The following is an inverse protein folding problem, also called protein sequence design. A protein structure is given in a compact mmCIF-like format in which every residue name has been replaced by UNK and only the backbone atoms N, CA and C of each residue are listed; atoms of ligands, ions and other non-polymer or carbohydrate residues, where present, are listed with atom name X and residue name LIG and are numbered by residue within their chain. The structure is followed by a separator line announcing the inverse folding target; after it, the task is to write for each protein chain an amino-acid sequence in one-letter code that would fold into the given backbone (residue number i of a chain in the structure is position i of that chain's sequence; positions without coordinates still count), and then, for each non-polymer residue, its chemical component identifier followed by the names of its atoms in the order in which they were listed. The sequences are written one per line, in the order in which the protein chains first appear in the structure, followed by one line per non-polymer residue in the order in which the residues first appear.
data_IF_626880018524
#
_entry.id   IF_626880018524
#
_cell.length_a   1.000
_cell.length_b   1.000
_cell.length_c   1.000
_cell.angle_alpha   90.00
_cell.angle_beta   90.00
_cell.angle_gamma   90.00
#
_symmetry.space_group_name_H-M   'P 1'
#
loop_
_entity.id
_entity.type
_entity.pdbx_description
1 polymer ?
#
# COMPACT_ATOMS: atom_id res chain seq x y z
N UNK A 1 -15.51 4.66 -30.75
CA UNK A 1 -14.54 4.60 -29.08
C UNK A 1 -15.27 5.04 -27.75
N UNK A 2 -16.23 4.76 -27.50
CA UNK A 2 -17.41 5.03 -27.22
C UNK A 2 -18.40 4.62 -25.56
N UNK A 3 -18.51 3.67 -25.57
CA UNK A 3 -19.41 3.12 -24.83
C UNK A 3 -18.79 1.90 -23.21
N UNK A 4 -18.30 1.11 -24.06
CA UNK A 4 -18.13 -0.02 -23.38
C UNK A 4 -16.75 -0.04 -22.70
N UNK A 5 -16.09 1.29 -22.81
CA UNK A 5 -14.86 1.93 -21.64
C UNK A 5 -14.90 2.72 -20.72
N UNK A 6 -16.16 3.11 -20.88
CA UNK A 6 -16.82 4.23 -19.71
C UNK A 6 -17.51 3.74 -18.80
N UNK A 7 -18.52 2.38 -19.34
CA UNK A 7 -18.86 1.34 -18.65
C UNK A 7 -17.77 0.26 -17.55
N UNK A 8 -16.72 0.15 -18.72
CA UNK A 8 -15.48 -0.49 -17.19
C UNK A 8 -15.46 0.51 -16.58
N UNK A 9 -15.05 2.03 -16.72
CA UNK A 9 -14.51 2.78 -15.75
C UNK A 9 -15.92 2.89 -14.44
N UNK A 10 -16.76 2.98 -14.69
CA UNK A 10 -17.98 3.16 -13.88
C UNK A 10 -17.93 2.07 -13.41
N UNK A 11 -18.23 1.28 -13.42
CA UNK A 11 -18.16 -0.13 -12.94
C UNK A 11 -17.00 -0.18 -12.06
N UNK A 12 -15.74 0.15 -12.18
CA UNK A 12 -14.95 0.11 -11.32
C UNK A 12 -14.99 0.83 -10.07
N UNK A 13 -15.70 2.05 -10.30
CA UNK A 13 -15.81 3.17 -9.43
C UNK A 13 -16.92 2.95 -8.75
N UNK A 14 -17.62 1.86 -9.02
CA UNK A 14 -18.89 1.52 -8.29
C UNK A 14 -18.30 0.61 -7.50
N UNK A 15 -17.84 -0.38 -7.83
CA UNK A 15 -17.34 -1.43 -7.27
C UNK A 15 -16.57 -1.03 -6.38
N UNK A 16 -15.31 -0.16 -6.49
CA UNK A 16 -14.56 0.05 -5.64
C UNK A 16 -14.97 0.50 -4.41
N UNK A 17 -15.91 2.00 -4.90
CA UNK A 17 -16.25 2.49 -3.47
C UNK A 17 -17.64 1.93 -2.52
N UNK A 18 -18.04 0.65 -3.42
CA UNK A 18 -19.32 -0.40 -3.07
C UNK A 18 -18.30 -1.29 -1.47
N UNK A 19 -17.12 -1.76 -1.77
CA UNK A 19 -16.24 -2.73 -1.29
C UNK A 19 -15.70 -1.43 -0.44
N UNK A 20 -15.09 -0.24 -0.79
CA UNK A 20 -14.72 0.50 0.36
C UNK A 20 -15.26 0.86 1.38
N UNK A 21 -16.73 0.80 1.38
CA UNK A 21 -17.62 1.14 2.59
C UNK A 21 -18.22 -0.23 3.09
N UNK A 22 -17.72 -1.67 2.59
CA UNK A 22 -18.13 -2.72 3.19
C UNK A 22 -19.43 -3.25 3.05
N UNK A 23 -20.36 -2.50 1.85
CA UNK A 23 -21.18 -3.45 1.54
C UNK A 23 -21.44 -4.62 1.21
N UNK A 24 -22.35 -5.71 1.78
CA UNK A 24 -22.20 -6.68 1.82
C UNK A 24 -22.18 -7.92 0.35
N UNK A 25 -23.00 -7.41 -0.61
CA UNK A 25 -23.40 -7.64 -1.90
C UNK A 25 -21.83 -7.39 -2.71
N UNK A 26 -21.17 -6.39 -2.08
CA UNK A 26 -19.53 -6.46 -3.04
C UNK A 26 -18.76 -7.22 -2.33
N UNK A 27 -18.78 -7.59 -0.66
CA UNK A 27 -17.87 -8.43 -0.14
C UNK A 27 -17.95 -9.89 -0.65
N UNK A 28 -19.07 -10.19 -0.45
CA UNK A 28 -19.60 -11.45 -1.00
C UNK A 28 -19.32 -11.80 -2.20
N UNK A 29 -19.22 -10.98 -3.05
CA UNK A 29 -18.69 -11.22 -4.43
C UNK A 29 -17.28 -11.15 -4.88
N UNK A 30 -16.45 -10.32 -3.84
CA UNK A 30 -15.46 -10.27 -3.61
C UNK A 30 -14.59 -11.63 -2.92
N UNK A 31 -15.49 -11.81 -1.97
CA UNK A 31 -14.92 -13.71 -1.56
C UNK A 31 -14.68 -14.80 -2.26
N UNK A 32 -16.01 -14.52 -2.93
CA UNK A 32 -16.22 -15.44 -4.30
C UNK A 32 -15.16 -15.72 -5.44
N UNK A 33 -14.94 -14.32 -6.01
CA UNK A 33 -13.64 -14.24 -7.39
C UNK A 33 -12.62 -14.61 -6.34
N UNK A 34 -12.34 -14.02 -4.99
CA UNK A 34 -11.17 -14.73 -4.45
C UNK A 34 -10.48 -15.92 -4.31
N UNK A 35 -11.40 -16.48 -3.65
CA UNK A 35 -11.46 -18.16 -3.66
C UNK A 35 -11.59 -18.70 -4.61
N UNK A 36 -11.47 -17.98 -6.10
CA UNK A 36 -11.03 -19.36 -7.28
C UNK A 36 -10.05 -18.67 -7.44
N UNK A 37 -9.07 -17.68 -7.27
CA UNK A 37 -8.12 -17.61 -7.32
C UNK A 37 -7.01 -18.19 -6.68
N UNK A 38 -7.60 -17.94 -5.13
CA UNK A 38 -6.75 -18.41 -4.00
C UNK A 38 -6.59 -20.17 -3.73
N UNK A 39 -7.75 -21.01 -4.33
CA UNK A 39 -7.39 -22.47 -4.91
C UNK A 39 -6.11 -22.79 -5.89
N UNK A 40 -5.27 -23.39 -5.08
CA UNK A 40 -3.63 -23.85 -5.80
C UNK A 40 -3.80 -25.06 -6.96
N UNK A 41 -5.44 -24.85 -7.63
CA UNK A 41 -5.88 -25.90 -8.91
C UNK A 41 -5.94 -24.95 -9.80
N UNK A 42 -6.54 -23.75 -9.37
CA UNK A 42 -7.28 -22.82 -10.39
C UNK A 42 -6.57 -21.40 -10.53
N UNK A 43 -5.60 -21.38 -10.01
CA UNK A 43 -4.52 -19.95 -10.52
C UNK A 43 -4.59 -19.41 -11.34
N UNK A 44 -4.94 -19.93 -12.53
CA UNK A 44 -5.13 -19.26 -14.06
C UNK A 44 -6.48 -18.28 -14.10
N UNK A 45 -7.36 -18.20 -13.14
CA UNK A 45 -8.35 -17.15 -13.83
C UNK A 45 -7.78 -15.71 -13.90
N UNK A 46 -8.40 -14.93 -14.63
CA UNK A 46 -8.19 -13.83 -14.66
C UNK A 46 -9.56 -13.16 -14.64
N UNK A 47 -9.02 -12.67 -12.90
CA UNK A 47 -10.17 -11.81 -11.94
C UNK A 47 -10.22 -10.38 -12.72
N UNK A 48 -11.14 -9.99 -13.28
CA UNK A 48 -11.77 -8.37 -13.18
C UNK A 48 -11.37 -7.98 -12.25
N UNK A 49 -11.09 -6.90 -12.07
CA UNK A 49 -10.96 -6.01 -10.69
C UNK A 49 -10.00 -6.78 -9.52
N UNK A 50 -8.65 -7.44 -9.65
CA UNK A 50 -7.97 -7.84 -9.07
C UNK A 50 -7.24 -6.98 -7.67
N UNK A 51 -7.52 -5.86 -7.65
CA UNK A 51 -6.99 -4.83 -7.09
C UNK A 51 -8.08 -4.75 -5.77
N UNK A 52 -9.23 -4.47 -6.46
CA UNK A 52 -10.67 -4.30 -5.24
C UNK A 52 -10.76 -5.62 -4.71
N UNK A 53 -10.79 -6.68 -5.51
CA UNK A 53 -10.71 -8.06 -4.94
C UNK A 53 -9.75 -8.48 -3.77
N UNK A 54 -8.66 -8.45 -3.89
CA UNK A 54 -7.43 -8.74 -3.15
C UNK A 54 -7.48 -7.61 -2.12
N UNK A 55 -7.71 -6.46 -2.28
CA UNK A 55 -7.78 -5.37 -0.65
C UNK A 55 -8.69 -5.25 0.03
N UNK A 56 -9.92 -6.09 -0.54
CA UNK A 56 -11.34 -5.86 0.15
C UNK A 56 -11.03 -7.64 1.09
N UNK A 57 -10.14 -8.62 0.22
CA UNK A 57 -10.33 -9.82 1.27
C UNK A 57 -9.54 -9.61 2.18
N UNK A 58 -7.85 -8.76 1.57
CA UNK A 58 -7.16 -8.80 3.06
C UNK A 58 -7.84 -7.65 4.04
N UNK A 59 -8.64 -6.92 3.76
CA UNK A 59 -9.30 -5.84 4.53
C UNK A 59 -9.91 -7.24 6.07
N UNK A 60 -10.48 -8.14 5.08
CA UNK A 60 -10.96 -9.06 6.09
C UNK A 60 -10.19 -10.35 6.67
N UNK A 61 -9.10 -10.22 6.02
CA UNK A 61 -8.31 -11.20 6.40
C UNK A 61 -7.33 -11.80 7.06
N UNK A 62 -6.75 -12.36 7.62
CA UNK A 62 -5.77 -13.36 8.42
C UNK A 62 -4.71 -13.15 8.07
N UNK A 63 -3.53 -13.69 8.76
CA UNK A 63 -2.32 -13.69 8.43
C UNK A 63 -1.62 -14.48 7.68
N UNK A 64 -2.46 -15.79 7.31
CA UNK A 64 -2.78 -17.12 6.43
C UNK A 64 -2.80 -16.12 5.00
N UNK A 65 -3.63 -15.47 4.92
CA UNK A 65 -4.19 -14.30 3.29
C UNK A 65 -2.92 -14.15 2.84
N UNK A 66 -2.15 -12.94 4.15
CA UNK A 66 -1.53 -11.94 3.76
C UNK A 66 -0.18 -12.86 3.68
N UNK A 67 0.27 -13.28 4.06
CA UNK A 67 1.36 -14.43 3.80
C UNK A 67 1.32 -15.09 2.77
N UNK A 68 0.01 -15.55 1.85
CA UNK A 68 -0.24 -16.13 0.83
C UNK A 68 0.28 -14.67 -0.56
N UNK A 69 -0.35 -13.81 -0.17
CA UNK A 69 -0.24 -12.47 -1.11
C UNK A 69 1.02 -11.88 -0.42
N UNK A 70 1.74 -12.11 0.26
CA UNK A 70 2.83 -11.79 0.43
C UNK A 70 4.39 -12.88 -0.60
N UNK A 71 3.61 -13.59 -0.32
CA UNK A 71 4.02 -14.65 -1.02
C UNK A 71 4.16 -14.71 -2.64
N UNK A 72 2.93 -14.56 -3.33
CA UNK A 72 3.06 -14.03 -4.72
C UNK A 72 3.21 -13.20 -4.90
N UNK A 73 3.46 -12.00 -3.94
CA UNK A 73 4.20 -10.73 -4.42
C UNK A 73 5.85 -11.34 -4.74
N UNK A 74 6.41 -11.54 -4.28
CA UNK A 74 8.04 -12.32 -4.15
C UNK A 74 8.00 -13.57 -5.01
N UNK A 75 7.00 -13.82 -5.64
CA UNK A 75 7.51 -14.64 -7.07
C UNK A 75 7.19 -14.34 -8.47
N UNK A 76 5.71 -13.41 -8.11
CA UNK A 76 5.82 -12.61 -9.31
C UNK A 76 6.52 -11.84 -10.15
N UNK A 77 6.92 -11.61 -11.78
CA UNK A 77 7.90 -10.42 -12.33
C UNK A 77 6.79 -9.98 -12.94
N UNK A 78 5.28 -9.86 -12.97
CA UNK A 78 4.68 -8.46 -13.49
C UNK A 78 4.55 -7.38 -12.71
N UNK A 79 4.34 -6.29 -13.42
CA UNK A 79 4.97 -5.25 -12.68
C UNK A 79 3.08 -4.82 -12.35
N UNK A 80 2.39 -5.26 -12.75
CA UNK A 80 1.26 -4.74 -12.68
C UNK A 80 0.13 -5.24 -11.36
N UNK A 81 1.20 -7.00 -11.29
CA UNK A 81 0.18 -7.44 -9.96
C UNK A 81 1.55 -7.13 -9.04
N UNK A 82 2.17 -7.03 -9.04
CA UNK A 82 2.99 -6.54 -7.79
C UNK A 82 3.03 -4.90 -6.91
N UNK A 83 1.78 -4.29 -8.48
CA UNK A 83 1.68 -2.86 -7.55
C UNK A 83 0.38 -3.51 -6.84
N UNK A 84 -0.70 -4.60 -7.98
CA UNK A 84 -2.19 -5.26 -6.80
C UNK A 84 -1.44 -5.76 -5.45
N UNK A 85 -0.51 -6.49 -5.88
CA UNK A 85 -0.34 -7.19 -4.30
C UNK A 85 0.15 -6.21 -3.67
N UNK A 86 0.95 -5.21 -3.37
CA UNK A 86 1.21 -4.15 -2.78
C UNK A 86 -0.21 -3.18 -1.88
N UNK A 87 -1.03 -2.94 -2.64
CA UNK A 87 -2.13 -2.38 -2.25
C UNK A 87 -2.60 -3.71 -1.32
N UNK A 88 -3.16 -4.54 -2.12
CA UNK A 88 -3.85 -5.53 -1.33
C UNK A 88 -2.91 -5.71 0.31
N UNK A 89 -1.88 -6.18 0.24
CA UNK A 89 -1.46 -5.75 1.64
C UNK A 89 -1.38 -4.92 2.48
N UNK A 90 -1.03 -4.04 2.43
CA UNK A 90 -1.55 -2.72 2.66
C UNK A 90 -3.32 -2.07 3.06
N UNK A 91 -3.72 -2.80 2.55
CA UNK A 91 -5.37 -2.76 2.94
C UNK A 91 -5.79 -3.36 4.60
N UNK A 92 -4.59 -4.47 5.16
CA UNK A 92 -4.65 -4.94 6.28
C UNK A 92 -5.15 -3.87 7.24
N UNK A 93 -6.14 -4.93 8.13
CA UNK A 93 -6.33 -4.12 9.20
C UNK A 93 -6.22 -4.14 10.73
N UNK A 94 -5.28 -5.42 10.54
CA UNK A 94 -4.24 -6.27 11.65
C UNK A 94 -3.05 -5.44 12.29
N UNK A 95 -2.68 -4.58 13.63
CA UNK A 95 -2.00 -4.29 13.72
C UNK A 95 -0.65 -4.33 13.84
N UNK A 96 -0.81 -6.07 14.28
CA UNK A 96 0.61 -6.95 14.07
C UNK A 96 1.57 -7.11 12.24
N UNK A 97 0.08 -7.16 11.70
CA UNK A 97 0.78 -6.88 9.84
C UNK A 97 0.99 -5.55 9.33
N UNK A 98 0.42 -4.39 9.91
CA UNK A 98 0.60 -3.61 9.37
C UNK A 98 2.40 -2.90 9.81
N UNK A 99 2.95 -3.23 11.32
CA UNK A 99 3.77 -3.41 12.23
C UNK A 99 4.68 -4.56 10.95
N UNK A 100 4.75 -5.45 10.94
CA UNK A 100 5.68 -6.01 10.30
C UNK A 100 5.52 -5.83 8.72
N UNK A 101 5.09 -4.94 7.86
CA UNK A 101 4.57 -4.45 6.92
C UNK A 101 6.16 -3.46 6.84
N UNK A 102 5.68 -2.46 7.96
CA UNK A 102 6.73 -1.08 8.13
C UNK A 102 8.28 -1.92 8.78
N UNK A 103 7.87 -2.75 8.82
CA UNK A 103 9.73 -3.59 9.53
C UNK A 103 10.58 -3.65 7.75
N UNK A 104 9.68 -4.70 7.22
CA UNK A 104 9.86 -5.40 6.19
C UNK A 104 10.09 -4.30 4.75
N UNK A 105 10.03 -3.45 5.01
CA UNK A 105 9.61 -2.10 3.86
C UNK A 105 11.34 -1.38 4.31
N UNK A 106 11.20 -1.16 5.70
CA UNK A 106 12.28 0.23 6.41
C UNK A 106 13.70 -0.92 6.90
N UNK A 107 13.16 -2.31 6.78
CA UNK A 107 15.16 -2.88 7.02
C UNK A 107 14.98 -3.64 6.13
N UNK A 108 16.29 -3.39 5.39
CA UNK A 108 17.08 -3.92 4.93
C UNK A 108 17.65 -5.03 4.52
N UNK A 109 17.86 -5.45 6.05
CA UNK A 109 18.06 -6.69 5.95
C UNK A 109 17.24 -8.08 6.05
N UNK A 110 16.05 -7.94 5.72
CA UNK A 110 14.96 -8.66 5.75
C UNK A 110 14.52 -9.51 4.39
N UNK A 111 15.47 -8.68 3.04
CA UNK A 111 15.38 -9.00 1.76
C UNK A 111 14.04 -9.66 1.03
N UNK A 112 12.78 -9.04 1.77
CA UNK A 112 11.79 -9.62 1.37
C UNK A 112 11.11 -8.32 0.13
N UNK A 113 11.10 -6.87 0.58
CA UNK A 113 10.53 -6.20 -0.42
C UNK A 113 12.01 -5.82 -1.73
N UNK A 114 11.81 -5.33 -2.87
CA UNK A 114 12.60 -5.20 -3.76
C UNK A 114 12.80 -3.88 -3.53
N UNK A 115 14.15 -2.92 -3.74
CA UNK A 115 14.68 -1.77 -3.38
C UNK A 115 13.46 -0.73 -4.64
N UNK A 116 13.34 -1.09 -5.53
CA UNK A 116 12.39 -0.53 -6.75
C UNK A 116 11.11 -0.50 -6.07
N UNK A 117 10.84 -1.09 -5.06
CA UNK A 117 9.26 -1.15 -5.00
C UNK A 117 8.86 -0.51 -3.42
N UNK A 118 10.16 -0.28 -2.69
CA UNK A 118 9.98 0.94 -1.05
C UNK A 118 9.19 1.70 -1.38
N UNK A 119 9.22 2.89 -2.63
CA UNK A 119 8.25 3.93 -2.09
C UNK A 119 7.33 3.52 -2.73
N UNK A 120 6.51 2.61 -3.43
CA UNK A 120 5.11 2.56 -3.88
C UNK A 120 4.43 1.93 -2.48
N UNK A 121 4.94 0.66 -2.03
CA UNK A 121 4.54 -0.10 -0.74
C UNK A 121 4.72 1.24 0.33
N UNK A 122 5.83 1.42 0.76
CA UNK A 122 5.49 2.53 1.92
C UNK A 122 4.24 3.54 1.98
N UNK A 123 4.35 4.49 0.53
CA UNK A 123 3.21 5.07 0.33
C UNK A 123 1.88 4.88 0.33
N UNK A 124 1.62 3.07 -0.29
CA UNK A 124 -0.04 2.77 0.32
C UNK A 124 0.01 2.44 1.62
N UNK A 125 0.99 1.83 2.82
CA UNK A 125 0.81 2.02 3.97
C UNK A 125 0.00 3.02 4.82
N UNK A 126 1.18 4.50 4.19
CA UNK A 126 0.54 5.65 4.89
C UNK A 126 -0.31 6.16 4.33
N UNK A 127 -1.25 6.07 3.22
CA UNK A 127 -2.60 6.04 3.18
C UNK A 127 -3.61 5.35 3.61
N UNK A 128 -3.41 4.02 4.22
CA UNK A 128 -4.01 3.51 5.00
C UNK A 128 -4.72 4.41 6.31
N UNK A 129 -5.77 4.29 6.62
CA UNK A 129 -6.31 5.07 7.71
C UNK A 129 -5.77 4.92 9.32
N UNK A 130 -5.74 3.56 9.42
CA UNK A 130 -5.08 2.38 10.38
C UNK A 130 -3.62 2.45 10.93
N UNK A 131 -2.91 2.76 9.70
CA UNK A 131 -1.71 2.92 9.71
C UNK A 131 -0.78 4.26 9.74
N UNK A 132 -1.57 5.11 9.52
CA UNK A 132 -1.30 6.45 8.78
C UNK A 132 -0.27 7.00 10.00
N UNK A 133 -0.40 6.85 11.56
CA UNK A 133 -0.02 7.49 12.29
C UNK A 133 1.74 6.65 12.50
N UNK A 134 1.43 5.14 12.28
CA UNK A 134 2.38 4.30 12.56
C UNK A 134 3.39 4.47 11.36
N UNK A 135 3.39 4.55 10.62
CA UNK A 135 4.07 4.70 9.25
C UNK A 135 4.60 6.06 9.57
N UNK A 136 3.81 7.28 9.99
CA UNK A 136 4.81 8.50 10.17
C UNK A 136 5.66 8.71 10.49
N UNK A 137 5.57 7.69 12.07
CA UNK A 137 6.41 7.26 12.96
C UNK A 137 7.57 6.80 12.68
N UNK A 138 7.63 5.82 11.60
CA UNK A 138 8.39 5.42 11.25
C UNK A 138 9.08 5.29 10.05
N UNK A 139 9.01 6.68 9.35
CA UNK A 139 9.31 7.92 8.69
C UNK A 139 10.63 8.64 9.42
N UNK A 140 9.67 9.13 10.53
CA UNK A 140 10.75 9.68 11.53
C UNK A 140 11.74 9.37 12.15
N UNK A 141 11.72 8.12 12.28
CA UNK A 141 12.79 7.28 13.29
C UNK A 141 13.45 6.30 12.31
N UNK A 142 13.18 5.93 11.05
CA UNK A 142 14.15 5.72 10.00
C UNK A 142 14.78 7.04 8.51
N UNK A 143 14.59 8.00 9.17
CA UNK A 143 14.78 9.20 8.48
C UNK A 143 16.51 9.32 8.00
N UNK A 144 17.18 9.03 8.76
CA UNK A 144 18.74 8.83 8.45
C UNK A 144 19.26 7.59 7.44
N UNK A 145 18.27 6.61 7.37
CA UNK A 145 18.27 5.92 6.73
C UNK A 145 17.40 5.79 5.09
N UNK A 146 16.35 6.38 5.16
CA UNK A 146 15.77 6.81 4.25
C UNK A 146 16.53 7.59 3.49
N UNK A 147 17.34 9.05 3.93
CA UNK A 147 18.07 10.21 3.05
C UNK A 147 19.09 9.78 2.91
N UNK A 148 19.76 8.37 3.29
CA UNK A 148 21.35 8.15 2.86
C UNK A 148 21.08 7.08 1.81
N UNK A 149 20.17 6.48 1.78
CA UNK A 149 19.28 5.47 0.13
C UNK A 149 19.06 5.97 -0.76
N UNK A 150 17.83 6.52 -0.23
CA UNK A 150 16.88 7.01 -1.12
C UNK A 150 17.17 9.07 -1.16
N UNK A 151 17.92 9.70 -0.72
CA UNK A 151 17.95 11.23 -0.98
C UNK A 151 18.07 11.89 -2.16
N UNK A 152 18.95 11.21 -3.06
CA UNK A 152 19.36 11.12 -4.17
C UNK A 152 18.32 11.19 -5.25
N UNK A 153 17.13 10.06 -4.80
CA UNK A 153 16.19 10.34 -6.00
C UNK A 153 15.57 11.04 -6.66
N UNK A 154 15.40 11.37 -7.64
CA UNK A 154 14.31 12.25 -8.00
C UNK A 154 13.11 12.18 -7.48
N UNK A 155 12.21 11.05 -7.19
CA UNK A 155 11.17 10.75 -6.70
C UNK A 155 10.88 10.98 -4.62
N UNK A 156 12.23 11.47 -4.29
CA UNK A 156 12.21 11.19 -2.80
C UNK A 156 11.27 12.86 -2.33
N UNK A 157 10.98 14.03 -2.84
CA UNK A 157 10.14 14.64 -2.65
C UNK A 157 8.71 14.57 -2.79
N UNK A 158 8.72 14.11 -3.96
CA UNK A 158 7.31 13.93 -4.19
C UNK A 158 6.81 12.38 -3.44
N UNK A 159 7.56 11.49 -2.98
CA UNK A 159 7.78 10.62 -2.07
C UNK A 159 7.55 11.47 -0.69
N UNK A 160 7.89 12.21 0.08
CA UNK A 160 7.60 13.02 1.12
C UNK A 160 6.40 13.46 1.25
N UNK A 161 5.95 14.29 0.34
CA UNK A 161 4.71 15.02 0.06
C UNK A 161 3.65 13.83 -0.19
N UNK A 162 3.27 12.34 -0.85
CA UNK A 162 2.93 11.28 -0.87
C UNK A 162 2.52 11.10 0.26
N UNK A 163 3.31 10.68 1.75
CA UNK A 163 3.35 10.03 3.14
C UNK A 163 2.83 11.19 3.93
N UNK A 164 2.57 12.49 3.51
CA UNK A 164 2.07 13.40 4.20
C UNK A 164 0.70 13.67 3.97
N UNK A 165 0.92 13.86 2.55
CA UNK A 165 -0.50 14.39 1.90
C UNK A 165 -2.09 13.75 2.44
N UNK A 166 -2.19 13.06 2.91
CA UNK A 166 -3.31 12.90 3.93
C UNK A 166 -3.40 12.82 5.73
N UNK A 167 -2.73 13.75 6.14
CA UNK A 167 -2.72 14.34 7.39
C UNK A 167 -4.16 15.41 7.64
N UNK A 168 -4.69 14.97 7.81
CA UNK A 168 -6.31 15.81 8.57
C UNK A 168 -6.14 15.92 9.91
N UNK A 169 -5.31 15.88 10.92
CA UNK A 169 -5.23 15.80 12.41
C UNK A 169 -4.39 17.47 12.47
N UNK A 170 -4.53 18.30 13.91
CA UNK A 170 -3.90 18.85 13.87
C UNK A 170 -2.10 18.51 14.70
N UNK A 171 -2.11 17.59 15.46
CA UNK A 171 -1.41 16.77 15.77
C UNK A 171 0.01 16.49 14.59
N UNK A 172 -1.13 16.16 13.65
CA UNK A 172 -0.23 15.04 12.24
C UNK A 172 0.70 17.01 12.04
N UNK A 173 -0.28 17.38 12.02
CA UNK A 173 0.65 19.19 11.52
C UNK A 173 1.55 19.69 12.19
N UNK A 174 1.19 19.77 13.45
CA UNK A 174 2.34 19.98 14.46
C UNK A 174 3.42 19.24 14.25
N UNK A 175 3.50 17.96 14.39
CA UNK A 175 4.44 16.88 14.01
C UNK A 175 5.55 16.82 12.84
N UNK A 176 4.33 17.32 11.65
CA UNK A 176 5.15 17.47 10.38
C UNK A 176 5.94 18.83 10.41
N UNK A 177 5.31 19.87 11.01
CA UNK A 177 6.03 21.39 10.74
C UNK A 177 7.47 21.12 11.70
N UNK A 178 7.46 20.61 13.07
CA UNK A 178 8.58 20.34 14.01
C UNK A 178 9.70 19.64 13.32
N UNK A 179 9.27 18.30 12.39
CA UNK A 179 9.98 17.74 11.71
C UNK A 179 10.45 18.55 10.57
N UNK A 180 9.71 19.61 9.83
CA UNK A 180 10.68 20.05 9.03
C UNK A 180 11.59 21.40 9.22
N UNK A 181 11.04 21.60 9.89
CA UNK A 181 12.47 22.40 11.26
C UNK A 181 13.53 21.61 11.42
N UNK A 182 13.82 20.58 11.56
CA UNK A 182 14.78 19.73 12.03
C UNK A 182 15.57 19.15 11.19
N UNK A 183 14.61 19.00 10.02
CA UNK A 183 15.34 18.46 8.87
C UNK A 183 15.93 19.38 7.36
N UNK A 184 14.96 20.47 7.82
CA UNK A 184 15.34 21.64 6.80
C UNK A 184 17.19 21.97 6.58
N UNK A 185 18.26 22.34 7.48
CA UNK A 185 19.47 22.08 7.40
C UNK A 185 19.96 20.99 6.39
N UNK A 186 19.30 20.02 6.00
CA UNK A 186 19.80 18.91 5.47
C UNK A 186 18.86 18.91 4.38
N UNK A 187 17.97 19.25 3.63
CA UNK A 187 17.23 19.21 2.76
C UNK A 187 17.33 21.02 1.86
N UNK A 188 17.43 21.60 2.40
CA UNK A 188 18.72 22.70 1.63
C UNK A 188 19.62 22.25 0.70
N UNK A 189 20.36 21.76 1.04
CA UNK A 189 21.44 21.17 -0.21
C UNK A 189 21.39 20.49 -1.18
N UNK A 190 19.99 20.25 -1.37
CA UNK A 190 19.63 19.25 -2.53
C UNK A 190 18.98 19.87 -3.51
N UNK A 191 18.77 21.16 -3.17
CA UNK A 191 18.09 22.03 -4.33
C UNK A 191 19.31 23.35 -4.52
#
# INVERSE_FOLDING_TARGET
MTDKWIDTLHRDLILSTACQYELNDCIDHAQELFQEWFDPSNNTTEINDREIVYCTNMRLGNRTLFQFLLHQYQITNDLQEISRLQLALACTKDIQLIQYLLEIYFNPKINIIQRQDIFSGIRLICRNSIAINECWSYIRSQWKYLLENFGQSLYFNQFIRDVTGKFNTEQQLSELEVFMEQTMDKVRSMF
#
